data_IF_210019788935
#
_entry.id   IF_210019788935
#
_cell.length_a   1.000
_cell.length_b   1.000
_cell.length_c   1.000
_cell.angle_alpha   90.00
_cell.angle_beta   90.00
_cell.angle_gamma   90.00
#
_symmetry.space_group_name_H-M   'P 1'
#
loop_
_entity.id
_entity.type
_entity.pdbx_description
1 polymer ?
#
# COMPACT_ATOMS: atom_id res chain seq x y z
N UNK A 1 7.75 13.55 6.22
CA UNK A 1 7.40 15.15 5.63
C UNK A 1 7.32 15.52 4.04
N UNK A 2 8.26 14.92 3.86
CA UNK A 2 8.07 15.32 2.06
C UNK A 2 6.81 14.76 1.32
N UNK A 3 6.53 13.51 1.46
CA UNK A 3 5.51 12.91 0.46
C UNK A 3 3.83 13.63 1.03
N UNK A 4 3.76 13.94 1.85
CA UNK A 4 2.43 14.88 2.20
C UNK A 4 2.52 16.60 1.20
N UNK A 5 3.57 16.76 1.09
CA UNK A 5 3.85 17.91 0.23
C UNK A 5 3.54 17.65 -1.35
N UNK A 6 4.27 16.52 -1.49
CA UNK A 6 4.10 16.06 -3.36
C UNK A 6 2.57 15.66 -3.09
N UNK A 7 2.16 14.83 -2.17
CA UNK A 7 0.55 14.50 -2.68
C UNK A 7 -0.06 15.74 -2.77
N UNK A 8 0.05 16.57 -2.11
CA UNK A 8 -0.62 18.16 -2.30
C UNK A 8 -0.55 18.73 -3.24
N UNK A 9 0.52 18.58 -4.01
CA UNK A 9 0.61 19.07 -5.49
C UNK A 9 0.14 18.41 -6.78
N UNK A 10 0.12 16.77 -6.71
CA UNK A 10 0.48 15.92 -7.69
C UNK A 10 -1.44 14.96 -7.78
N UNK A 11 -2.23 15.46 -6.21
CA UNK A 11 -3.45 14.26 -6.13
C UNK A 11 -2.86 13.38 -5.13
N UNK A 12 -3.76 12.79 -3.88
CA UNK A 12 -3.52 11.06 -3.18
C UNK A 12 -3.43 10.23 -3.95
N UNK A 13 -4.50 10.45 -5.25
CA UNK A 13 -5.07 9.12 -6.02
C UNK A 13 -3.53 8.76 -7.13
N UNK A 14 -3.27 10.29 -7.93
CA UNK A 14 -2.05 9.89 -8.61
C UNK A 14 -0.95 9.73 -7.75
N UNK A 15 -0.58 9.83 -6.72
CA UNK A 15 0.59 9.49 -6.24
C UNK A 15 0.59 8.41 -5.69
N UNK A 16 -0.34 7.55 -5.46
CA UNK A 16 -0.42 5.98 -5.00
C UNK A 16 -0.61 5.02 -6.66
N UNK A 17 -1.03 5.59 -7.68
CA UNK A 17 -0.98 5.22 -8.85
C UNK A 17 0.92 5.13 -9.40
N UNK A 18 1.31 6.29 -9.02
CA UNK A 18 2.79 6.58 -8.82
C UNK A 18 3.68 5.54 -8.51
N UNK A 19 2.98 5.21 -6.84
CA UNK A 19 3.54 4.35 -6.19
C UNK A 19 3.57 2.78 -6.93
N UNK A 20 2.38 2.66 -7.39
CA UNK A 20 2.31 1.02 -7.72
C UNK A 20 2.87 0.71 -9.29
N UNK A 21 3.06 1.80 -9.69
CA UNK A 21 3.73 1.73 -11.01
C UNK A 21 5.16 1.82 -10.86
N UNK A 22 5.88 2.35 -10.00
CA UNK A 22 6.92 2.33 -9.23
C UNK A 22 7.39 0.84 -8.73
N UNK A 23 6.41 0.17 -7.96
CA UNK A 23 6.45 -0.84 -7.55
C UNK A 23 6.21 -2.37 -8.79
N UNK A 24 5.57 -2.34 -9.42
CA UNK A 24 5.07 -2.99 -10.83
C UNK A 24 6.87 -3.36 -11.26
N UNK A 25 7.01 -1.85 -11.81
CA UNK A 25 8.62 -1.77 -12.56
C UNK A 25 9.86 -2.52 -11.58
N UNK A 26 9.66 -2.32 -10.54
CA UNK A 26 11.01 -2.53 -9.57
C UNK A 26 10.60 -4.16 -9.42
N UNK A 27 9.50 -4.76 -9.38
CA UNK A 27 9.93 -6.30 -9.30
C UNK A 27 9.67 -7.16 -10.42
N UNK A 28 9.02 -5.90 -11.30
CA UNK A 28 9.60 -6.75 -13.17
C UNK A 28 11.37 -6.26 -13.26
N UNK A 29 11.69 -5.47 -12.98
CA UNK A 29 13.00 -4.86 -13.22
C UNK A 29 14.02 -6.60 -12.60
N UNK A 30 13.64 -6.82 -11.40
CA UNK A 30 13.99 -8.12 -10.34
C UNK A 30 14.01 -9.61 -11.56
N UNK A 31 12.89 -9.67 -12.42
CA UNK A 31 13.05 -10.59 -13.12
C UNK A 31 14.24 -10.58 -14.66
N UNK A 32 14.17 -9.55 -14.73
CA UNK A 32 15.25 -9.33 -16.25
C UNK A 32 16.33 -9.65 -15.81
N UNK A 33 16.75 -8.34 -14.64
CA UNK A 33 18.03 -8.95 -14.15
C UNK A 33 18.65 -9.32 -12.95
N UNK A 34 18.15 -10.43 -12.80
CA UNK A 34 18.73 -11.71 -11.52
C UNK A 34 20.17 -12.13 -11.60
N UNK A 35 20.96 -11.81 -12.90
CA UNK A 35 22.17 -12.27 -12.77
C UNK A 35 23.31 -11.21 -12.20
N UNK A 36 22.54 -10.02 -11.84
CA UNK A 36 23.93 -8.86 -11.28
C UNK A 36 23.32 -8.23 -10.38
N UNK A 37 24.10 -8.59 -9.27
CA UNK A 37 23.73 -8.18 -7.52
C UNK A 37 23.45 -7.09 -7.66
N UNK A 38 24.52 -5.68 -8.65
CA UNK A 38 24.09 -4.33 -8.20
C UNK A 38 22.36 -3.84 -8.85
N UNK A 39 22.48 -5.04 -9.73
CA UNK A 39 21.29 -4.18 -10.68
C UNK A 39 19.78 -4.43 -10.03
N UNK A 40 19.77 -6.08 -9.02
CA UNK A 40 19.13 -6.15 -8.36
C UNK A 40 18.97 -4.69 -6.99
N UNK A 41 20.01 -4.95 -6.40
CA UNK A 41 19.78 -3.71 -5.53
C UNK A 41 19.35 -2.64 -5.80
N UNK A 42 19.60 -1.84 -7.14
CA UNK A 42 18.95 -1.02 -7.80
C UNK A 42 17.18 -0.55 -7.84
N UNK A 43 16.46 -2.47 -8.55
CA UNK A 43 15.69 -2.59 -8.22
C UNK A 43 14.72 -2.30 -6.68
N UNK A 44 15.18 -2.90 -5.88
CA UNK A 44 14.56 -2.90 -4.28
C UNK A 44 14.47 -1.61 -4.19
N UNK A 45 15.30 -0.60 -4.45
CA UNK A 45 15.50 0.95 -4.38
C UNK A 45 14.21 1.68 -4.99
N UNK A 46 13.95 1.04 -6.10
CA UNK A 46 12.91 1.34 -6.95
C UNK A 46 11.43 1.07 -5.74
N UNK A 47 11.63 0.22 -5.82
CA UNK A 47 10.40 -1.16 -5.26
C UNK A 47 10.01 0.13 -4.00
N UNK A 48 11.13 -0.15 -3.18
CA UNK A 48 10.98 0.84 -1.46
C UNK A 48 10.62 2.21 -1.24
N UNK A 49 11.61 2.57 -2.95
CA UNK A 49 10.53 4.56 -2.98
C UNK A 49 9.23 4.37 -3.58
N UNK A 50 8.49 3.44 -4.24
CA UNK A 50 7.34 2.92 -4.60
C UNK A 50 6.38 2.91 -3.54
N UNK A 51 7.15 1.77 -2.49
CA UNK A 51 6.10 1.71 -1.08
C UNK A 51 6.28 2.34 -0.44
N UNK A 52 6.77 3.18 -0.29
CA UNK A 52 7.50 4.32 0.83
C UNK A 52 6.25 5.67 0.45
N UNK A 53 5.82 6.00 -0.76
CA UNK A 53 5.11 6.39 -1.58
C UNK A 53 3.51 6.45 -0.47
N UNK A 54 3.09 4.99 -0.86
CA UNK A 54 2.01 4.27 -0.52
C UNK A 54 1.94 4.65 0.85
N UNK A 55 3.00 3.96 1.55
CA UNK A 55 2.71 4.16 2.91
C UNK A 55 2.53 5.73 3.16
N UNK A 56 3.19 6.37 2.79
CA UNK A 56 3.15 7.90 3.39
C UNK A 56 1.56 8.65 2.97
N UNK A 57 0.58 7.86 2.43
CA UNK A 57 -0.63 8.56 1.94
C UNK A 57 -1.83 7.29 2.40
N UNK A 58 -1.57 6.51 2.15
CA UNK A 58 -2.82 5.41 2.98
C UNK A 58 -3.50 6.18 4.14
N UNK A 59 -2.53 6.52 5.11
CA UNK A 59 -2.97 7.41 6.57
C UNK A 59 -3.79 8.77 6.44
N UNK A 60 -3.44 9.02 5.67
CA UNK A 60 -4.07 10.56 4.89
C UNK A 60 -5.47 9.79 3.85
N UNK A 61 -5.69 8.59 3.19
CA UNK A 61 -6.85 8.51 2.66
C UNK A 61 -8.02 7.42 3.79
N UNK A 62 -7.47 7.18 4.80
CA UNK A 62 -7.78 6.23 5.65
C UNK A 62 -8.26 7.73 6.36
N UNK A 63 -8.10 8.37 6.93
CA UNK A 63 -8.62 10.50 7.17
C UNK A 63 -9.81 10.49 6.57
N UNK A 64 -9.79 10.52 5.15
CA UNK A 64 -10.36 11.04 4.30
C UNK A 64 -11.94 10.27 4.01
N UNK A 65 -11.61 9.41 4.30
CA UNK A 65 -12.62 8.27 4.17
C UNK A 65 -13.66 8.22 5.67
N UNK A 66 -12.99 8.50 6.94
CA UNK A 66 -13.72 8.91 8.08
C UNK A 66 -14.14 9.74 7.94
N UNK A 67 -14.01 11.15 7.58
CA UNK A 67 -14.56 12.37 6.93
C UNK A 67 -15.60 12.74 6.32
N UNK A 68 -15.40 11.87 5.59
CA UNK A 68 -16.73 11.16 4.58
C UNK A 68 -17.77 10.53 5.18
N UNK A 69 -17.72 10.04 6.33
CA UNK A 69 -18.18 8.97 7.24
C UNK A 69 -19.08 9.97 7.90
N UNK A 70 -18.28 10.50 8.50
CA UNK A 70 -18.76 11.74 9.60
C UNK A 70 -19.50 12.48 8.61
N UNK A 71 -19.24 12.91 7.36
CA UNK A 71 -20.41 13.80 7.06
C UNK A 71 -21.75 13.52 6.56
N UNK A 72 -22.05 12.22 5.97
CA UNK A 72 -22.58 11.13 5.37
C UNK A 72 -23.47 10.62 7.10
N UNK A 73 -23.32 10.23 7.74
CA UNK A 73 -23.35 9.68 8.61
C UNK A 73 -24.07 10.63 10.17
N UNK A 74 -23.14 11.41 10.18
CA UNK A 74 -23.41 12.54 11.29
C UNK A 74 -22.57 12.08 12.66
N UNK A 75 -22.08 10.80 12.41
CA UNK A 75 -21.96 10.42 13.55
C UNK A 75 -19.84 10.59 13.35
N UNK A 76 -18.97 10.57 13.98
CA UNK A 76 -17.81 10.77 14.48
C UNK A 76 -17.09 9.15 14.84
N UNK A 77 -16.73 8.48 14.40
CA UNK A 77 -16.45 7.33 14.53
C UNK A 77 -15.33 6.62 14.54
N UNK A 78 -14.50 7.64 14.51
CA UNK A 78 -13.22 7.49 14.30
C UNK A 78 -12.08 6.60 14.76
N UNK A 79 -12.07 6.55 16.21
CA UNK A 79 -11.43 5.75 16.86
C UNK A 79 -11.82 3.98 16.59
N UNK A 80 -13.12 3.87 16.40
CA UNK A 80 -13.51 2.34 16.09
C UNK A 80 -13.20 1.93 14.60
N UNK A 81 -12.88 3.01 13.54
CA UNK A 81 -12.51 2.78 12.33
C UNK A 81 -11.03 3.02 12.79
N UNK A 82 -10.17 3.40 12.89
CA UNK A 82 -9.04 3.12 13.23
C UNK A 82 -8.49 2.35 14.02
N UNK A 83 -9.16 1.74 14.57
CA UNK A 83 -8.90 0.66 15.68
C UNK A 83 -9.39 -0.51 14.64
N UNK A 84 -10.14 -0.86 13.63
CA UNK A 84 -10.40 -1.86 12.97
C UNK A 84 -9.33 -2.08 11.46
N UNK A 85 -9.24 -1.14 11.45
CA UNK A 85 -8.03 -0.69 10.34
C UNK A 85 -6.32 -1.40 10.97
N UNK A 86 -6.66 -1.30 12.08
CA UNK A 86 -5.07 -1.66 12.57
C UNK A 86 -5.50 -2.75 13.08
N UNK A 87 -6.60 -3.65 12.83
CA UNK A 87 -6.81 -4.86 13.31
C UNK A 87 -6.45 -5.69 12.03
N UNK A 88 -7.37 -5.19 11.18
CA UNK A 88 -6.98 -5.76 9.39
C UNK A 88 -5.72 -5.81 8.83
N UNK A 89 -4.96 -4.96 9.59
CA UNK A 89 -3.48 -4.81 8.93
C UNK A 89 -3.16 -6.54 9.45
N UNK A 90 -3.09 -6.31 11.04
CA UNK A 90 -2.35 -7.54 12.00
C UNK A 90 -2.86 -8.34 10.87
N UNK A 91 -3.67 -9.22 11.24
CA UNK A 91 -4.44 -9.99 10.05
C UNK A 91 -3.99 -10.18 8.79
N UNK A 92 -4.17 -9.51 8.06
CA UNK A 92 -3.10 -9.42 6.86
C UNK A 92 -1.86 -9.83 6.61
N UNK A 93 -1.05 -9.71 7.90
CA UNK A 93 0.77 -9.85 8.02
C UNK A 93 1.04 -11.18 8.55
N UNK A 94 -0.02 -11.58 9.51
CA UNK A 94 -0.46 -13.28 9.63
C UNK A 94 -0.93 -13.74 8.67
N UNK A 95 -1.32 -13.71 7.86
CA UNK A 95 -1.55 -14.25 6.67
C UNK A 95 -0.92 -14.27 5.77
N UNK A 96 0.31 -13.39 4.81
CA UNK A 96 1.08 -13.26 4.42
C UNK A 96 2.20 -14.32 4.81
N UNK A 97 2.79 -13.54 6.14
CA UNK A 97 3.64 -14.30 6.24
C UNK A 97 3.29 -16.13 6.72
N UNK A 98 2.32 -16.30 7.13
CA UNK A 98 1.86 -17.94 6.69
C UNK A 98 1.41 -18.63 5.39
N UNK A 99 1.06 -17.81 4.65
CA UNK A 99 1.03 -17.60 2.98
C UNK A 99 2.58 -18.17 2.50
N UNK A 100 3.34 -17.50 2.51
CA UNK A 100 4.69 -16.86 2.55
C UNK A 100 5.40 -18.09 2.76
N UNK A 101 5.65 -18.52 4.05
CA UNK A 101 6.38 -19.31 4.81
C UNK A 101 5.91 -21.01 3.95
N UNK A 102 4.84 -21.35 3.63
CA UNK A 102 3.91 -22.63 3.11
C UNK A 102 4.38 -22.83 2.02
N UNK A 103 4.43 -21.26 0.91
CA UNK A 103 5.15 -21.83 -0.51
C UNK A 103 6.67 -21.92 -0.72
N UNK A 104 6.91 -21.45 0.60
CA UNK A 104 8.67 -21.71 0.56
C UNK A 104 8.97 -23.11 1.23
N UNK A 105 8.22 -23.86 2.22
CA UNK A 105 8.07 -24.83 2.88
C UNK A 105 7.84 -26.35 1.38
N UNK A 106 6.72 -26.19 0.88
CA UNK A 106 6.68 -26.45 -0.62
C UNK A 106 7.57 -26.43 -1.64
N UNK A 107 8.17 -25.52 -1.38
CA UNK A 107 9.12 -25.30 -2.59
C UNK A 107 10.23 -25.84 -2.05
N UNK A 108 10.69 -26.86 -0.98
CA UNK A 108 11.44 -27.38 -0.44
C UNK A 108 12.71 -26.53 0.44
N UNK A 109 12.78 -25.02 0.47
CA UNK A 109 13.79 -24.40 0.88
C UNK A 109 14.46 -25.19 2.16
N UNK A 110 15.22 -24.98 1.82
CA UNK A 110 16.21 -25.02 3.40
C UNK A 110 17.61 -24.10 3.26
N UNK A 111 16.89 -23.24 4.72
CA UNK A 111 17.46 -22.61 5.02
C UNK A 111 19.20 -22.99 5.37
N UNK A 112 20.31 -22.68 4.51
CA UNK A 112 21.60 -22.25 4.89
C UNK A 112 22.41 -23.43 4.39
N UNK A 113 22.04 -23.69 3.37
CA UNK A 113 22.37 -24.56 2.10
C UNK A 113 23.17 -23.81 0.96
N UNK A 114 24.22 -24.65 0.50
CA UNK A 114 25.33 -23.63 -0.07
C UNK A 114 24.37 -23.79 -1.82
N UNK A 115 23.34 -24.50 -2.29
CA UNK A 115 23.14 -24.23 -3.14
C UNK A 115 21.62 -24.92 -3.54
N UNK A 116 20.35 -24.31 -3.46
CA UNK A 116 18.94 -24.87 -3.00
C UNK A 116 18.42 -25.21 -4.55
N UNK A 117 17.57 -26.20 -4.34
CA UNK A 117 16.91 -26.53 -5.70
C UNK A 117 16.27 -25.68 -6.32
N UNK A 118 15.97 -25.94 -7.92
CA UNK A 118 15.12 -25.04 -8.87
C UNK A 118 13.87 -24.91 -8.32
N UNK A 119 13.15 -25.59 -7.86
CA UNK A 119 12.36 -25.89 -6.84
C UNK A 119 12.40 -24.57 -6.03
N UNK A 120 13.44 -24.41 -4.73
CA UNK A 120 12.94 -23.42 -3.81
C UNK A 120 13.78 -21.93 -4.55
N UNK A 121 14.21 -22.34 -5.47
CA UNK A 121 14.51 -20.54 -6.23
C UNK A 121 13.28 -20.37 -7.25
N UNK A 122 12.35 -21.08 -7.77
CA UNK A 122 10.90 -20.79 -8.03
C UNK A 122 10.01 -20.29 -7.06
N UNK A 123 10.25 -20.64 -5.88
CA UNK A 123 8.81 -20.51 -4.99
C UNK A 123 9.62 -19.30 -4.34
N UNK A 124 11.08 -18.96 -4.02
CA UNK A 124 11.41 -17.35 -3.27
C UNK A 124 10.91 -16.14 -4.52
N UNK A 125 11.55 -16.66 -5.75
CA UNK A 125 10.70 -15.45 -6.95
C UNK A 125 9.24 -15.53 -6.78
N UNK A 126 8.20 -16.17 -6.79
CA UNK A 126 6.85 -16.47 -6.42
C UNK A 126 6.55 -15.72 -5.53
N UNK A 127 7.43 -16.30 -3.98
CA UNK A 127 7.00 -14.85 -2.83
C UNK A 127 7.48 -13.22 -2.88
N UNK A 128 8.72 -13.48 -3.91
CA UNK A 128 9.24 -11.67 -4.04
C UNK A 128 8.79 -10.90 -5.13
N UNK A 129 8.28 -11.84 -6.11
CA UNK A 129 7.82 -11.08 -7.14
C UNK A 129 6.76 -10.89 -7.57
N UNK A 130 6.32 -12.10 -7.88
CA UNK A 130 4.65 -12.82 -8.45
C UNK A 130 3.73 -11.94 -7.47
N UNK A 131 3.73 -12.35 -6.04
CA UNK A 131 2.93 -11.67 -5.12
C UNK A 131 2.75 -10.50 -5.45
N UNK A 132 4.20 -9.53 -4.64
CA UNK A 132 4.09 -8.23 -4.82
C UNK A 132 3.25 -7.79 -6.23
N UNK A 133 3.50 -7.80 -7.18
CA UNK A 133 2.97 -7.45 -8.92
C UNK A 133 1.92 -7.66 -8.86
N UNK A 134 1.21 -8.88 -7.95
CA UNK A 134 -0.47 -8.99 -7.97
C UNK A 134 -1.20 -8.09 -7.13
N UNK A 135 -0.47 -8.09 -6.32
CA UNK A 135 -1.04 -6.88 -5.04
C UNK A 135 -1.03 -5.41 -5.69
N UNK A 136 0.01 -5.26 -6.09
CA UNK A 136 0.08 -3.95 -6.48
C UNK A 136 -0.79 -3.56 -7.93
N UNK A 137 -0.99 -4.43 -8.94
CA UNK A 137 -2.16 -4.59 -9.58
C UNK A 137 -3.31 -4.45 -8.99
N UNK A 138 -4.16 -5.23 -8.24
CA UNK A 138 -4.98 -4.84 -7.43
C UNK A 138 -5.16 -3.47 -6.38
N UNK A 139 -4.47 -3.17 -6.16
CA UNK A 139 -4.24 -1.80 -5.31
C UNK A 139 -4.37 -0.61 -6.55
N UNK A 140 -3.97 -0.90 -7.69
CA UNK A 140 -3.36 0.04 -9.17
C UNK A 140 -5.13 -0.04 -9.20
N UNK A 141 -5.96 -0.95 -9.47
CA UNK A 141 -7.01 -1.35 -10.09
C UNK A 141 -8.06 -0.22 -9.04
N UNK A 142 -8.16 -1.04 -8.07
CA UNK A 142 -8.84 0.02 -6.89
C UNK A 142 -8.76 1.23 -6.78
N UNK A 143 -7.59 1.86 -6.59
CA UNK A 143 -7.52 3.29 -6.27
C UNK A 143 -7.94 3.93 -7.99
N UNK A 144 -8.20 3.12 -9.06
CA UNK A 144 -8.99 3.88 -10.21
C UNK A 144 -10.31 4.20 -9.89
N UNK A 145 -11.27 3.59 -9.31
CA UNK A 145 -12.17 4.14 -8.65
C UNK A 145 -12.20 4.76 -7.46
N UNK A 146 -11.32 5.66 -6.60
CA UNK A 146 -10.98 6.14 -5.51
C UNK A 146 -11.63 7.86 -6.04
N UNK A 147 -12.59 8.21 -6.46
CA UNK A 147 -13.46 8.85 -6.80
C UNK A 147 -13.41 10.79 -5.50
N UNK A 148 -12.82 10.02 -4.35
CA UNK A 148 -12.99 10.80 -3.15
C UNK A 148 -12.25 11.93 -2.82
N UNK A 149 -10.92 12.00 -3.53
CA UNK A 149 -9.82 13.06 -3.77
C UNK A 149 -10.32 14.62 -4.46
N UNK A 150 -11.57 14.37 -5.52
CA UNK A 150 -12.01 15.25 -6.08
C UNK A 150 -12.99 16.09 -4.77
N UNK A 151 -13.68 15.15 -4.27
CA UNK A 151 -14.81 15.57 -3.66
C UNK A 151 -14.88 16.38 -2.05
N UNK A 152 -13.65 15.59 -1.70
CA UNK A 152 -13.06 15.99 -0.53
C UNK A 152 -12.98 17.31 0.10
N UNK A 153 -12.56 18.38 -0.81
CA UNK A 153 -12.14 19.90 -0.12
C UNK A 153 -13.98 20.71 -0.31
N UNK A 154 -14.95 19.98 -0.64
CA UNK A 154 -15.89 20.33 -0.38
C UNK A 154 -17.01 19.52 0.89
N UNK A 155 -16.47 18.51 0.87
CA UNK A 155 -16.58 17.96 2.50
C UNK A 155 -15.81 18.22 3.29
N UNK A 156 -14.79 18.68 3.46
CA UNK A 156 -13.92 19.29 4.24
C UNK A 156 -14.89 20.76 4.80
N UNK A 157 -14.89 21.93 4.07
CA UNK A 157 -15.43 23.20 4.14
C UNK A 157 -16.92 22.72 4.85
N UNK A 158 -17.52 21.86 4.20
CA UNK A 158 -19.20 21.66 5.09
C UNK A 158 -19.02 21.01 6.50
N UNK A 159 -18.00 20.15 6.92
CA UNK A 159 -17.92 19.53 8.32
C UNK A 159 -17.33 21.07 9.15
N UNK A 160 -15.84 21.69 8.50
CA UNK A 160 -15.37 22.63 9.33
C UNK A 160 -16.91 23.55 9.74
N UNK A 161 -18.00 24.20 8.90
CA UNK A 161 -18.92 24.62 8.64
C UNK A 161 -19.26 24.71 10.00
N UNK A 162 -20.18 23.21 10.02
CA UNK A 162 -20.86 22.19 11.05
C UNK A 162 -20.35 22.03 12.65
N UNK A 163 -19.18 22.28 12.45
CA UNK A 163 -18.40 22.03 14.06
C UNK A 163 -17.89 23.57 14.24
N UNK A 164 -18.27 24.37 13.41
CA UNK A 164 -17.77 25.90 14.30
C UNK A 164 -19.13 26.99 14.58
N UNK A 165 -20.06 26.38 13.96
CA UNK A 165 -21.70 26.15 14.20
C UNK A 165 -22.45 26.05 15.84
N UNK A 166 -21.50 24.42 15.75
CA UNK A 166 -22.04 23.78 16.80
C UNK A 166 -21.15 24.81 18.41
N UNK A 167 -19.84 24.71 18.06
CA UNK A 167 -19.14 25.82 19.24
C UNK A 167 -19.29 27.02 19.66
N UNK A 168 -20.10 27.89 18.46
CA UNK A 168 -21.16 29.22 18.56
C UNK A 168 -22.34 29.14 19.27
N UNK A 169 -22.60 27.98 19.26
CA UNK A 169 -24.19 27.69 20.66
C UNK A 169 -24.08 27.12 21.94
#
# INVERSE_FOLDING_TARGET
>A
LVIPLIAQKIGNRNLVWCGCILGILGNAGMLVFKNSSFMLIACTVILSVGTAFINGIIYVMCAQSIDYGEWKMGIRVQGFLMAFIGFAVKIANSFVATVSSAILDAGGYVGGAETQTASAISAIETCYVWIPIIAFTIIFIINAFFKLDQQYPAIKAELDRRHSEAEAQ
#
